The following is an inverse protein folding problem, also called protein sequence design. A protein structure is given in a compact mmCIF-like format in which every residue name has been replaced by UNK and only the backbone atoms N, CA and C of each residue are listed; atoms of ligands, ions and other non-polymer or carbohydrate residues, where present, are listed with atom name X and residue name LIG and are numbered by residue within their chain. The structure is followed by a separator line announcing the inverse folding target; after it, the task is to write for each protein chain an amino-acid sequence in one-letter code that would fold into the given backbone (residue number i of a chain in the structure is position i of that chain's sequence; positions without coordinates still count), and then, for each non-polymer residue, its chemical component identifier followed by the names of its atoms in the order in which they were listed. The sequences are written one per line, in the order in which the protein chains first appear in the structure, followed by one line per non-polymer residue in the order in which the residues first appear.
data_IF_700800053540
#
_entry.id   IF_700800053540
#
_cell.length_a   1.000
_cell.length_b   1.000
_cell.length_c   1.000
_cell.angle_alpha   90.00
_cell.angle_beta   90.00
_cell.angle_gamma   90.00
#
_symmetry.space_group_name_H-M   'P 1'
#
loop_
_entity.id
_entity.type
_entity.pdbx_description
1 polymer ?
#
# COMPACT_ATOMS: atom_id res chain seq x y z
N UNK A 1 -9.22 15.62 0.03
CA UNK A 1 -9.33 14.52 -0.88
C UNK A 1 -8.76 13.76 -0.27
N UNK A 2 -8.75 12.73 0.10
CA UNK A 2 -8.75 10.81 0.50
C UNK A 2 -7.16 10.82 -0.50
N UNK A 3 -6.25 10.11 -0.30
CA UNK A 3 -5.16 9.39 -1.31
C UNK A 3 -5.98 8.26 -0.76
N UNK A 4 -5.55 7.23 -2.52
CA UNK A 4 -5.30 6.12 -2.71
C UNK A 4 -4.13 5.60 -2.40
N UNK A 5 -3.86 4.89 -1.87
CA UNK A 5 -2.53 3.93 -0.76
C UNK A 5 -2.03 2.51 -1.88
N UNK A 6 -1.43 2.47 -2.69
CA UNK A 6 -0.93 1.05 -3.12
C UNK A 6 0.00 0.79 -2.81
N UNK A 7 0.43 0.03 -1.58
CA UNK A 7 1.71 -0.25 -0.82
C UNK A 7 2.41 -1.85 -1.45
N UNK A 8 3.31 -1.95 -2.22
CA UNK A 8 4.12 -2.99 -2.47
C UNK A 8 5.33 -3.58 -1.57
N UNK A 9 4.77 -4.51 -0.64
CA UNK A 9 5.38 -5.20 0.34
C UNK A 9 6.36 -6.54 -0.08
N UNK A 10 7.33 -6.65 0.49
CA UNK A 10 8.20 -8.26 0.17
C UNK A 10 7.52 -9.09 1.16
N UNK A 11 7.05 -10.19 0.54
CA UNK A 11 5.62 -11.10 1.96
C UNK A 11 6.50 -11.81 2.42
N UNK A 12 7.79 -12.39 2.19
CA UNK A 12 8.93 -13.44 2.87
C UNK A 12 9.27 -12.19 4.28
N UNK A 13 9.54 -11.73 4.39
CA UNK A 13 10.75 -10.60 4.69
C UNK A 13 9.04 -9.84 6.10
N UNK A 14 7.92 -9.09 5.04
CA UNK A 14 6.75 -8.70 6.16
C UNK A 14 6.30 -10.18 7.21
N UNK A 15 6.55 -11.47 6.15
CA UNK A 15 5.90 -12.80 7.22
C UNK A 15 7.35 -12.85 8.52
N UNK A 16 8.50 -12.88 7.93
CA UNK A 16 9.51 -12.56 8.76
C UNK A 16 9.38 -12.00 10.13
N UNK A 17 8.93 -10.91 10.17
CA UNK A 17 8.60 -9.62 11.17
C UNK A 17 7.80 -9.88 11.56
N UNK A 18 6.35 -10.03 11.53
CA UNK A 18 5.03 -11.15 12.13
C UNK A 18 5.87 -12.22 13.08
N UNK A 19 6.22 -13.24 12.57
CA UNK A 19 6.55 -13.72 13.03
C UNK A 19 8.45 -14.19 14.37
N UNK A 20 8.89 -13.02 14.09
CA UNK A 20 9.66 -12.81 15.05
C UNK A 20 9.37 -12.29 16.59
N UNK A 21 10.45 -13.42 17.44
CA UNK A 21 10.13 -12.84 18.78
C UNK A 21 9.58 -11.19 19.36
N UNK A 22 8.78 -10.56 19.71
CA UNK A 22 8.40 -9.49 20.13
C UNK A 22 9.62 -8.57 20.32
N UNK A 23 10.56 -9.24 21.72
CA UNK A 23 11.99 -8.58 22.16
C UNK A 23 13.06 -8.91 20.81
N UNK A 24 13.06 -9.77 20.14
CA UNK A 24 13.83 -9.58 19.18
C UNK A 24 13.72 -8.59 18.32
N UNK A 25 12.51 -8.37 17.43
CA UNK A 25 12.19 -7.47 16.64
C UNK A 25 12.51 -6.08 17.51
N UNK A 26 11.95 -5.76 18.42
CA UNK A 26 12.66 -4.33 19.53
C UNK A 26 14.00 -4.10 19.26
N UNK A 27 14.85 -5.16 19.62
CA UNK A 27 16.08 -5.01 20.16
C UNK A 27 16.76 -4.40 18.48
N UNK A 28 16.10 -5.39 17.56
CA UNK A 28 16.81 -5.17 16.20
C UNK A 28 16.73 -3.59 15.63
N UNK A 29 15.07 -3.26 16.00
CA UNK A 29 14.91 -1.96 15.26
C UNK A 29 15.70 -0.90 16.65
N UNK A 30 15.97 -0.73 17.70
CA UNK A 30 16.94 -0.56 18.64
C UNK A 30 17.80 0.05 18.56
N UNK A 31 18.75 -1.37 17.97
CA UNK A 31 20.12 -1.03 17.40
C UNK A 31 20.68 -0.77 16.27
N UNK A 32 19.59 -0.61 15.20
CA UNK A 32 19.46 -0.46 13.89
C UNK A 32 19.94 -1.27 12.73
N UNK A 33 19.94 -2.83 13.24
CA UNK A 33 20.12 -3.44 12.77
C UNK A 33 19.24 -4.58 11.71
N UNK A 34 18.15 -3.79 12.18
CA UNK A 34 16.85 -4.30 10.82
C UNK A 34 17.07 -3.53 10.04
N UNK A 35 18.07 -2.57 9.98
CA UNK A 35 18.03 -1.82 8.33
C UNK A 35 18.65 -2.66 7.24
N UNK A 36 19.82 -3.25 7.62
CA UNK A 36 20.28 -4.14 7.09
C UNK A 36 19.68 -5.33 6.46
N UNK A 37 18.53 -5.69 6.61
CA UNK A 37 17.84 -6.44 5.99
C UNK A 37 16.41 -5.89 5.16
N UNK A 38 16.33 -4.55 5.40
CA UNK A 38 15.15 -3.69 4.67
C UNK A 38 15.05 -3.81 3.20
N UNK A 39 14.09 -4.69 3.10
CA UNK A 39 14.44 -4.75 1.10
C UNK A 39 14.43 -2.97 -0.04
N UNK A 40 15.01 -3.54 -0.97
CA UNK A 40 15.55 -1.92 -1.61
C UNK A 40 14.22 -1.60 -2.21
N UNK A 41 14.33 -0.08 -1.63
CA UNK A 41 13.63 0.59 -3.09
C UNK A 41 13.20 0.94 -3.91
N UNK A 42 12.03 0.80 -4.69
CA UNK A 42 11.95 1.13 -5.77
C UNK A 42 12.35 2.34 -6.18
N UNK A 43 13.02 2.60 -7.64
CA UNK A 43 13.50 3.85 -7.50
C UNK A 43 12.40 5.15 -7.94
N UNK A 44 10.88 4.29 -8.74
CA UNK A 44 9.75 4.77 -9.08
C UNK A 44 8.46 4.95 -8.10
N UNK A 45 8.84 4.94 -7.44
CA UNK A 45 7.60 4.93 -5.91
C UNK A 45 8.26 5.55 -4.29
N UNK A 46 7.45 6.26 -3.66
CA UNK A 46 7.51 6.64 -2.64
C UNK A 46 7.53 5.51 -1.44
N UNK A 47 9.20 5.95 -0.63
CA UNK A 47 9.03 4.89 0.55
C UNK A 47 9.40 5.77 1.57
N UNK A 48 8.85 5.90 3.17
CA UNK A 48 9.21 6.34 4.41
C UNK A 48 10.29 6.20 4.65
N UNK A 49 11.30 7.03 5.50
CA UNK A 49 12.81 7.20 5.69
C UNK A 49 12.70 6.17 6.93
N UNK A 50 13.82 5.29 6.77
CA UNK A 50 14.00 4.19 8.10
C UNK A 50 14.05 4.73 9.35
N UNK A 51 14.47 6.21 9.76
CA UNK A 51 14.14 6.87 10.99
C UNK A 51 13.06 6.77 11.50
N UNK A 52 11.80 7.35 10.89
CA UNK A 52 10.93 7.42 10.89
C UNK A 52 9.75 6.44 11.12
N UNK A 53 9.94 5.09 10.34
CA UNK A 53 9.09 3.89 10.52
C UNK A 53 9.89 3.01 11.98
N UNK A 54 10.81 3.30 12.40
CA UNK A 54 11.64 2.57 12.97
C UNK A 54 11.09 3.24 13.99
N UNK A 55 11.14 4.50 14.65
CA UNK A 55 10.56 5.21 15.82
C UNK A 55 9.44 4.75 15.70
N UNK A 56 8.70 4.62 14.96
CA UNK A 56 6.85 4.66 15.35
C UNK A 56 6.66 3.18 15.20
N UNK A 57 7.74 2.20 15.06
CA UNK A 57 7.64 0.54 15.21
C UNK A 57 7.69 0.50 17.18
N UNK A 58 8.72 1.07 17.23
CA UNK A 58 9.28 1.19 18.58
C UNK A 58 8.18 2.00 19.85
N UNK A 59 7.66 2.42 19.31
CA UNK A 59 6.87 3.64 19.77
C UNK A 59 5.84 2.68 20.20
N UNK A 60 5.19 2.21 19.14
CA UNK A 60 4.00 1.17 18.67
C UNK A 60 3.84 0.04 19.66
N UNK A 61 5.67 -0.63 19.93
CA UNK A 61 5.73 -2.05 21.11
C UNK A 61 5.36 -1.45 22.20
N UNK A 62 6.35 -0.34 22.76
CA UNK A 62 6.28 0.14 24.04
C UNK A 62 4.80 0.27 24.40
N UNK A 63 4.04 1.20 23.63
CA UNK A 63 2.52 2.20 23.93
C UNK A 63 1.78 1.04 24.28
N UNK A 64 1.57 -0.36 23.31
CA UNK A 64 0.40 -1.24 23.53
C UNK A 64 0.95 -2.77 24.03
N UNK A 65 2.40 -2.73 24.79
CA UNK A 65 2.59 -3.57 25.45
C UNK A 65 2.94 -5.02 25.00
N UNK A 66 3.40 -4.40 23.33
CA UNK A 66 3.75 -6.04 22.18
C UNK A 66 5.28 -6.77 22.53
N UNK A 67 5.12 -6.74 24.22
CA UNK A 67 6.61 -7.31 24.40
C UNK A 67 6.43 -9.01 25.23
N UNK A 68 6.99 -9.83 23.97
CA UNK A 68 6.77 -11.33 24.74
C UNK A 68 7.91 -11.99 24.55
N UNK A 69 8.95 -12.44 25.44
CA UNK A 69 10.01 -13.60 25.05
C UNK A 69 9.81 -14.84 24.29
N UNK A 70 8.73 -15.11 24.38
CA UNK A 70 7.99 -16.51 23.40
C UNK A 70 7.57 -16.24 22.54
N UNK A 71 6.69 -15.04 22.34
CA UNK A 71 5.69 -15.07 21.60
C UNK A 71 5.78 -14.48 20.34
N UNK A 72 5.61 -14.64 19.09
CA UNK A 72 5.77 -14.01 17.89
C UNK A 72 5.09 -12.59 17.90
N UNK A 73 5.47 -11.09 17.40
CA UNK A 73 4.75 -10.11 17.67
C UNK A 73 3.53 -10.01 16.84
N UNK A 74 3.14 -11.43 15.71
CA UNK A 74 1.81 -11.04 15.44
C UNK A 74 0.76 -11.72 16.49
N UNK A 75 1.45 -12.55 16.86
CA UNK A 75 0.76 -13.42 17.91
C UNK A 75 0.50 -12.94 19.56
N UNK A 76 1.43 -12.14 19.57
CA UNK A 76 1.10 -10.73 20.98
C UNK A 76 0.21 -10.15 20.26
N UNK A 77 0.21 -9.41 19.23
CA UNK A 77 -0.58 -7.85 18.91
C UNK A 77 -1.91 -8.82 18.69
N UNK A 78 -2.47 -10.12 18.01
CA UNK A 78 -3.69 -10.71 18.32
C UNK A 78 -4.12 -11.51 20.25
N UNK A 79 -3.18 -11.49 21.01
CA UNK A 79 -3.46 -11.74 22.38
C UNK A 79 -3.98 -10.29 23.19
N UNK A 80 -3.09 -8.99 22.77
CA UNK A 80 -3.65 -7.80 23.21
C UNK A 80 -4.69 -7.63 22.78
N UNK A 81 -5.35 -7.49 21.48
CA UNK A 81 -6.63 -7.26 21.19
C UNK A 81 -7.56 -8.74 21.40
N UNK A 82 -7.44 -9.24 22.35
CA UNK A 82 -8.54 -10.22 22.45
C UNK A 82 -8.57 -9.52 24.07
N UNK A 83 -7.87 -9.05 24.59
CA UNK A 83 -7.52 -8.87 25.96
C UNK A 83 -8.19 -7.24 26.40
N UNK A 84 -8.37 -6.68 25.28
CA UNK A 84 -9.44 -5.36 24.77
C UNK A 84 -8.71 -4.15 24.29
N UNK A 85 -7.47 -4.74 23.93
CA UNK A 85 -6.70 -3.58 22.98
C UNK A 85 -7.47 -2.77 22.23
N UNK A 86 -7.10 -1.58 21.80
CA UNK A 86 -8.09 -0.59 20.51
C UNK A 86 -7.44 -1.52 19.16
N UNK A 87 -8.47 -2.56 18.73
CA UNK A 87 -8.00 -2.66 17.25
C UNK A 87 -7.74 -1.95 15.89
N UNK A 88 -7.95 -0.40 16.42
CA UNK A 88 -7.34 0.53 15.28
C UNK A 88 -5.55 0.79 15.32
N UNK A 89 -5.59 1.14 16.90
CA UNK A 89 -3.98 0.98 17.62
C UNK A 89 -2.87 -0.63 17.39
N UNK A 90 -3.70 -1.30 17.97
CA UNK A 90 -3.09 -3.27 17.40
C UNK A 90 -2.73 -3.01 15.55
N UNK A 91 -3.88 -2.60 14.92
CA UNK A 91 -3.71 -2.72 13.24
C UNK A 91 -2.98 -1.92 13.23
N UNK A 92 -2.22 -0.25 13.10
CA UNK A 92 -1.35 0.11 13.00
C UNK A 92 -0.12 -0.22 12.69
N UNK A 93 0.32 -1.03 13.76
CA UNK A 93 1.31 -1.69 13.90
C UNK A 93 1.66 -2.65 13.14
N UNK A 94 0.87 -3.17 12.40
CA UNK A 94 0.49 -4.56 11.62
C UNK A 94 1.27 -3.57 9.60
N UNK A 95 0.70 -2.61 9.78
CA UNK A 95 0.64 -1.65 8.37
C UNK A 95 2.18 -0.87 9.05
N UNK A 96 2.43 -0.60 9.86
CA UNK A 96 4.18 -0.20 10.13
C UNK A 96 5.01 -1.42 9.93
N UNK A 97 4.75 -2.18 10.26
CA UNK A 97 5.73 -3.88 9.79
C UNK A 97 5.57 -3.43 8.10
N UNK A 98 4.20 -3.72 7.54
CA UNK A 98 4.37 -3.90 6.41
C UNK A 98 5.31 -2.47 5.86
N UNK A 99 5.08 -1.36 6.19
CA UNK A 99 5.66 -0.13 5.46
C UNK A 99 7.76 -0.59 5.65
N UNK A 100 7.76 -1.31 6.61
CA UNK A 100 8.74 -1.56 6.67
C UNK A 100 9.92 -2.10 5.80
N UNK A 101 8.79 -3.37 5.70
CA UNK A 101 8.92 -4.58 4.20
C UNK A 101 8.74 -4.30 2.89
N UNK A 102 7.92 -2.81 2.84
CA UNK A 102 7.74 -2.34 1.63
C UNK A 102 8.99 -2.10 0.77
N UNK A 103 8.64 -2.16 -0.63
CA UNK A 103 9.54 -1.83 -1.67
C UNK A 103 9.11 -0.48 -1.98
N UNK A 104 7.90 0.26 -1.71
CA UNK A 104 7.30 1.65 -1.47
C UNK A 104 5.82 1.45 -1.83
N UNK A 105 5.33 2.36 -1.66
CA UNK A 105 4.20 2.89 -1.88
C UNK A 105 3.93 3.97 -3.03
N UNK A 106 3.06 3.45 -4.15
CA UNK A 106 2.02 4.15 -5.00
C UNK A 106 1.64 5.10 -4.28
N UNK A 107 0.80 6.40 -4.25
CA UNK A 107 0.27 7.16 -3.89
C UNK A 107 -0.64 7.98 -5.19
N UNK A 108 -2.15 8.32 -5.28
CA UNK A 108 -2.29 9.21 -5.45
C UNK A 108 -3.76 9.63 -5.04
N UNK A 109 -4.39 11.06 -5.38
CA UNK A 109 -5.20 11.74 -5.05
C UNK A 109 -6.52 10.49 -5.46
N UNK A 110 -7.67 9.82 -4.26
CA UNK A 110 -8.40 9.09 -4.90
C UNK A 110 -9.50 9.16 -5.95
N UNK A 111 -9.86 10.32 -6.09
CA UNK A 111 -10.58 10.74 -7.70
C UNK A 111 -9.68 10.54 -9.05
N UNK A 112 -8.48 10.70 -8.87
CA UNK A 112 -7.54 10.13 -9.85
C UNK A 112 -7.33 8.65 -10.23
N UNK A 113 -7.65 8.04 -9.11
CA UNK A 113 -7.38 6.43 -8.84
C UNK A 113 -8.56 6.00 -10.48
N UNK A 114 -9.61 6.48 -10.58
CA UNK A 114 -10.37 5.88 -11.66
C UNK A 114 -9.74 6.23 -12.93
N UNK A 115 -9.11 7.18 -13.24
CA UNK A 115 -8.41 7.27 -14.17
C UNK A 115 -7.22 6.34 -14.76
N UNK A 116 -6.92 5.38 -13.41
CA UNK A 116 -5.61 5.23 -13.67
C UNK A 116 -6.08 3.27 -13.55
N UNK A 117 -7.20 3.11 -12.88
CA UNK A 117 -7.66 1.85 -12.65
C UNK A 117 -8.75 1.62 -13.80
N UNK A 118 -10.16 2.08 -13.66
CA UNK A 118 -10.86 1.91 -14.70
C UNK A 118 -11.00 1.28 -15.66
N UNK A 119 -10.52 2.06 -17.01
CA UNK A 119 -10.32 1.62 -18.01
C UNK A 119 -9.63 0.05 -18.50
N UNK A 120 -8.54 -0.26 -16.88
CA UNK A 120 -8.16 -1.27 -17.28
C UNK A 120 -8.59 -2.53 -16.22
N UNK A 121 -9.53 -2.39 -15.59
CA UNK A 121 -10.06 -3.24 -14.94
C UNK A 121 -11.48 -4.07 -15.57
N UNK A 122 -11.46 -3.53 -16.89
CA UNK A 122 -12.62 -4.81 -17.71
C UNK A 122 -14.13 -4.35 -17.72
N UNK A 123 -14.10 -2.98 -15.85
CA UNK A 123 -15.72 -2.96 -15.30
C UNK A 123 -15.89 -1.45 -15.55
N UNK A 124 -17.12 -0.60 -15.54
CA UNK A 124 -16.76 0.46 -14.42
C UNK A 124 -17.35 0.17 -13.10
N UNK A 125 -16.32 1.36 -12.69
CA UNK A 125 -15.67 1.39 -11.06
C UNK A 125 -17.05 2.72 -10.85
N UNK A 126 -18.64 2.19 -9.98
CA UNK A 126 -19.43 2.82 -10.23
C UNK A 126 -19.69 3.56 -8.65
N UNK A 127 -18.64 2.96 -7.57
CA UNK A 127 -18.46 3.13 -5.90
C UNK A 127 -16.95 3.08 -5.37
N UNK A 128 -16.39 4.42 -4.92
CA UNK A 128 -15.46 4.42 -4.47
C UNK A 128 -14.47 3.28 -3.72
N UNK A 129 -15.88 2.47 -3.12
CA UNK A 129 -15.07 0.95 -2.22
C UNK A 129 -14.67 0.52 -3.60
N UNK A 130 -15.11 0.54 -4.37
CA UNK A 130 -14.43 -0.87 -5.88
C UNK A 130 -12.98 -0.53 -5.91
N UNK A 131 -12.64 0.53 -5.80
CA UNK A 131 -11.02 1.25 -5.86
C UNK A 131 -10.48 -0.12 -5.03
N UNK A 132 -10.98 -0.31 -3.67
CA UNK A 132 -9.95 -1.10 -3.26
C UNK A 132 -10.24 -2.27 -2.78
N UNK A 133 -11.04 -3.08 -4.05
CA UNK A 133 -11.35 -4.35 -4.39
C UNK A 133 -10.17 -5.41 -4.92
N UNK A 134 -10.56 -6.90 -4.73
CA UNK A 134 -8.97 -7.42 -5.33
C UNK A 134 -9.11 -7.27 -6.91
N UNK A 135 -10.26 -8.06 -6.95
CA UNK A 135 -10.04 -7.96 -8.21
C UNK A 135 -10.22 -6.54 -9.20
N UNK A 136 -10.44 -5.53 -8.93
CA UNK A 136 -10.41 -4.26 -9.69
C UNK A 136 -8.49 -4.13 -9.49
N UNK A 137 -7.93 -4.46 -8.60
CA UNK A 137 -6.56 -4.24 -9.15
C UNK A 137 -6.02 -5.72 -9.63
N UNK A 138 -6.24 -6.83 -9.40
CA UNK A 138 -6.07 -8.21 -10.50
C UNK A 138 -6.32 -8.06 -11.66
N UNK A 139 -7.21 -7.46 -11.90
CA UNK A 139 -7.97 -7.02 -13.60
C UNK A 139 -6.97 -6.16 -14.30
N UNK A 140 -6.79 -4.65 -13.70
CA UNK A 140 -5.95 -3.96 -13.85
C UNK A 140 -4.44 -4.28 -13.95
N UNK A 141 -3.87 -5.01 -12.95
CA UNK A 141 -2.27 -5.22 -12.83
C UNK A 141 -2.20 -6.28 -14.33
N UNK A 142 -3.10 -7.41 -14.50
CA UNK A 142 -2.80 -8.18 -15.79
C UNK A 142 -3.23 -7.57 -17.30
N UNK A 143 -4.13 -6.55 -17.16
CA UNK A 143 -3.98 -5.19 -18.38
C UNK A 143 -2.64 -4.29 -18.46
N UNK A 144 -2.13 -3.68 -17.47
CA UNK A 144 -1.52 -2.73 -17.21
C UNK A 144 0.00 -3.46 -18.14
N UNK A 145 0.42 -4.20 -17.31
CA UNK A 145 1.63 -5.33 -17.70
C UNK A 145 2.01 -5.95 -19.28
N UNK A 146 0.21 -6.10 -20.46
CA UNK A 146 0.18 -6.08 -21.76
C UNK A 146 0.97 -5.07 -22.13
N UNK A 147 1.29 -3.72 -21.59
CA UNK A 147 1.76 -2.42 -22.29
C UNK A 147 2.82 -2.35 -22.15
N UNK A 148 3.68 -1.55 -22.72
CA UNK A 148 4.95 -0.91 -22.30
C UNK A 148 4.32 -0.03 -20.88
N UNK A 149 5.83 0.82 -20.64
CA UNK A 149 5.17 1.68 -19.79
C UNK A 149 5.02 3.22 -20.41
N UNK A 150 5.66 3.26 -21.38
CA UNK A 150 5.35 4.36 -22.52
C UNK A 150 3.60 4.44 -22.71
N UNK A 151 2.96 3.22 -23.13
CA UNK A 151 2.07 3.22 -23.99
C UNK A 151 0.97 3.04 -22.74
N UNK A 152 1.15 3.14 -21.71
CA UNK A 152 0.07 2.85 -20.40
C UNK A 152 -0.08 4.21 -20.07
N UNK A 153 1.39 4.64 -19.89
CA UNK A 153 1.29 6.36 -19.75
C UNK A 153 0.54 7.43 -20.67
N UNK A 154 0.93 7.33 -22.37
CA UNK A 154 0.46 7.78 -23.09
C UNK A 154 -1.46 8.12 -23.09
N UNK A 155 -1.80 6.46 -22.83
CA UNK A 155 -3.38 6.20 -22.82
C UNK A 155 -4.25 6.81 -21.56
N UNK A 156 -3.18 7.08 -20.87
CA UNK A 156 -3.89 8.04 -19.18
C UNK A 156 -3.80 9.42 -19.55
N UNK A 157 -2.74 9.64 -20.18
CA UNK A 157 -2.92 11.60 -20.35
C UNK A 157 -3.67 11.57 -21.33
N UNK A 158 -4.04 10.95 -22.66
CA UNK A 158 -5.24 10.32 -23.75
C UNK A 158 -6.40 10.54 -22.80
N UNK A 159 -6.83 9.38 -22.04
CA UNK A 159 -8.01 10.09 -21.24
C UNK A 159 -7.91 10.53 -20.48
N UNK A 160 -7.24 11.07 -20.19
CA UNK A 160 -7.39 12.32 -18.79
C UNK A 160 -7.75 13.86 -20.04
N UNK A 161 -7.50 13.57 -21.21
CA UNK A 161 -7.72 14.94 -21.97
C UNK A 161 -8.82 14.97 -22.50
N UNK A 162 -9.36 14.02 -23.03
CA UNK A 162 -10.80 13.70 -23.68
C UNK A 162 -11.66 13.75 -22.48
N UNK A 163 -11.66 13.39 -21.27
CA UNK A 163 -12.80 13.62 -20.24
C UNK A 163 -12.62 14.83 -19.84
N UNK A 164 -11.57 15.62 -20.10
CA UNK A 164 -12.04 17.55 -19.71
C UNK A 164 -12.70 17.89 -20.86
N UNK A 165 -12.44 17.15 -22.39
CA UNK A 165 -12.84 18.28 -23.33
C UNK A 165 -14.36 17.25 -23.15
N UNK A 166 -14.69 16.04 -22.71
CA UNK A 166 -16.34 16.25 -22.55
C UNK A 166 -17.43 17.11 -21.77
N UNK A 167 -16.18 17.51 -20.63
CA UNK A 167 -16.63 18.53 -19.19
C UNK A 167 -16.58 20.20 -20.26
N UNK A 168 -16.07 20.25 -21.59
CA UNK A 168 -16.07 21.58 -22.20
C UNK A 168 -15.04 22.22 -21.72
N UNK A 169 -13.84 21.44 -20.87
CA UNK A 169 -12.64 22.30 -20.31
C UNK A 169 -11.62 22.64 -21.44
N UNK A 170 -10.74 23.75 -21.47
CA UNK A 170 -10.05 24.18 -22.20
C UNK A 170 -8.70 22.98 -22.16
N UNK A 171 -8.01 22.76 -23.76
CA UNK A 171 -7.11 22.20 -23.52
C UNK A 171 -5.72 23.22 -23.91
N UNK A 172 -6.21 23.91 -24.02
CA UNK A 172 -5.20 25.40 -24.20
C UNK A 172 -4.18 25.82 -23.41
N UNK A 173 -2.83 25.75 -23.26
CA UNK A 173 -2.28 26.18 -21.93
C UNK A 173 -2.34 27.71 -22.06
N UNK A 174 -2.79 28.64 -22.83
CA UNK A 174 -2.73 29.67 -23.09
C UNK A 174 -4.01 29.96 -21.57
N UNK A 175 -5.04 29.37 -21.77
CA UNK A 175 -6.13 29.47 -21.30
C UNK A 175 -6.32 28.92 -19.82
N UNK A 176 -5.36 28.09 -19.85
CA UNK A 176 -5.11 27.01 -18.75
C UNK A 176 -3.34 26.82 -18.32
N UNK A 177 -3.11 27.44 -17.61
CA UNK A 177 -1.31 27.45 -17.74
C UNK A 177 -1.19 26.53 -16.58
N UNK A 178 -1.84 25.47 -15.85
CA UNK A 178 -1.57 24.16 -15.08
C UNK A 178 -1.78 23.18 -16.09
N UNK A 179 -2.12 23.49 -17.25
CA UNK A 179 -2.22 21.51 -18.15
C UNK A 179 -0.70 21.20 -18.55
N UNK A 180 0.06 22.09 -18.71
CA UNK A 180 1.19 20.71 -18.85
C UNK A 180 1.45 20.24 -17.58
N UNK A 181 1.46 20.83 -16.38
CA UNK A 181 1.85 20.65 -15.62
C UNK A 181 1.00 19.39 -14.68
N UNK A 182 -0.41 19.46 -15.09
CA UNK A 182 -1.36 17.84 -14.73
C UNK A 182 -1.29 17.19 -15.62
N UNK A 183 -0.52 17.37 -17.02
CA UNK A 183 -0.52 16.55 -17.53
C UNK A 183 0.88 15.61 -17.66
N UNK A 184 1.98 16.12 -17.44
CA UNK A 184 3.29 15.62 -16.21
C UNK A 184 3.15 14.85 -15.08
N UNK A 185 1.83 15.36 -14.24
CA UNK A 185 1.83 14.63 -13.16
C UNK A 185 0.90 13.38 -13.51
N UNK A 186 0.11 13.44 -14.73
CA UNK A 186 -0.45 12.02 -14.94
C UNK A 186 0.44 11.40 -15.73
N UNK A 187 1.50 11.91 -16.07
CA UNK A 187 2.57 10.85 -16.93
C UNK A 187 3.42 10.26 -16.00
N UNK A 188 3.51 10.70 -14.66
CA UNK A 188 4.71 10.39 -13.96
C UNK A 188 3.56 9.47 -12.91
N UNK A 189 2.54 9.63 -12.61
CA UNK A 189 1.49 8.33 -11.52
C UNK A 189 0.93 7.15 -12.44
N UNK A 190 1.08 7.06 -13.89
CA UNK A 190 0.96 6.28 -14.89
C UNK A 190 2.62 5.74 -14.90
N UNK A 191 2.92 5.82 -15.05
CA UNK A 191 5.00 5.17 -15.05
C UNK A 191 4.85 4.55 -13.71
N UNK A 192 4.95 4.91 -13.05
CA UNK A 192 5.09 4.98 -11.64
C UNK A 192 4.61 3.37 -11.03
N UNK A 193 2.84 3.58 -11.49
CA UNK A 193 2.12 1.93 -11.32
C UNK A 193 2.06 1.03 -12.55
N UNK A 194 2.73 1.58 -13.30
CA UNK A 194 3.29 0.79 -14.28
C UNK A 194 4.39 0.10 -13.74
N UNK A 195 5.49 0.40 -13.10
CA UNK A 195 6.51 0.07 -12.20
C UNK A 195 5.88 -1.07 -11.20
N UNK A 196 4.59 -1.33 -10.67
CA UNK A 196 4.34 -1.25 -9.31
C UNK A 196 3.67 -2.57 -9.94
N UNK A 197 3.28 -2.35 -11.12
CA UNK A 197 2.15 -3.51 -11.49
C UNK A 197 3.20 -4.80 -11.84
N UNK A 198 4.19 -4.17 -12.35
CA UNK A 198 5.49 -5.35 -13.03
C UNK A 198 5.94 -6.26 -11.76
N UNK A 199 6.51 -5.60 -10.51
CA UNK A 199 6.67 -5.86 -8.91
C UNK A 199 5.88 -6.71 -9.21
N UNK A 200 4.09 -6.25 -8.95
CA UNK A 200 3.56 -7.88 -7.73
C UNK A 200 3.06 -8.89 -9.53
N UNK A 201 3.31 -8.70 -10.34
CA UNK A 201 3.32 -9.37 -11.71
C UNK A 201 4.43 -10.74 -11.19
N UNK A 202 5.73 -9.82 -10.74
CA UNK A 202 6.80 -10.92 -10.86
C UNK A 202 6.93 -11.92 -9.91
N UNK A 203 5.64 -11.99 -9.21
CA UNK A 203 5.33 -12.74 -7.74
C UNK A 203 5.83 -12.74 -6.51
N UNK A 204 6.72 -12.27 -5.99
CA UNK A 204 7.49 -12.32 -4.72
C UNK A 204 6.60 -10.97 -4.03
N UNK A 205 6.08 -10.63 -4.50
CA UNK A 205 5.23 -9.27 -3.54
C UNK A 205 4.07 -9.55 -2.92
N UNK A 206 3.44 -8.91 -2.25
CA UNK A 206 1.90 -8.70 -1.94
C UNK A 206 1.64 -6.98 -1.86
N UNK A 207 0.14 -7.21 -2.50
CA UNK A 207 -0.15 -5.29 -2.61
C UNK A 207 -0.74 -5.19 -1.51
N UNK A 208 -0.63 -4.32 -0.28
CA UNK A 208 -1.37 -3.91 0.56
C UNK A 208 -2.40 -2.70 0.00
N UNK A 209 -3.55 -2.19 -0.70
CA UNK A 209 -4.37 -0.80 -1.16
C UNK A 209 -5.21 -0.36 0.24
N UNK A 210 -5.11 0.74 0.19
CA UNK A 210 -5.98 1.50 1.41
C UNK A 210 -6.28 2.72 1.65
N UNK A 211 -7.20 3.46 1.91
CA UNK A 211 -8.00 4.74 1.70
C UNK A 211 -7.05 5.50 2.88
N UNK A 212 -6.49 6.37 2.37
CA UNK A 212 -5.94 7.50 3.46
C UNK A 212 -7.29 7.78 4.49
N UNK A 213 -6.02 7.99 5.67
CA UNK A 213 -7.17 8.13 6.74
C UNK A 213 -8.07 6.93 7.44
N UNK A 214 -8.54 6.01 6.72
CA UNK A 214 -9.25 4.45 6.49
C UNK A 214 -8.94 3.71 7.70
N UNK A 215 -9.45 3.19 8.63
CA UNK A 215 -8.93 1.91 9.54
C UNK A 215 -8.27 1.24 8.76
N UNK A 216 -6.96 0.84 9.60
CA UNK A 216 -5.66 0.15 8.71
C UNK A 216 -6.51 -1.75 8.94
N UNK A 217 -7.78 -2.03 9.07
CA UNK A 217 -8.30 -3.33 8.94
C UNK A 217 -8.30 -3.40 7.76
N UNK A 218 -9.23 -2.54 6.95
CA UNK A 218 -9.13 -2.96 5.60
C UNK A 218 -7.80 -2.98 4.50
N UNK A 219 -6.48 -2.21 5.49
CA UNK A 219 -5.45 -2.21 4.14
C UNK A 219 -5.45 -4.24 3.53
N UNK A 220 -5.32 -4.36 2.58
CA UNK A 220 -4.82 -5.77 1.87
C UNK A 220 -6.04 -6.49 1.17
N UNK A 221 -5.95 -7.47 0.72
CA UNK A 221 -6.52 -8.39 0.08
C UNK A 221 -6.39 -10.01 0.43
N UNK A 222 -7.40 -10.65 -0.10
CA UNK A 222 -7.41 -12.49 0.31
C UNK A 222 -6.69 -12.70 1.68
N UNK A 223 -6.04 -13.07 2.44
CA UNK A 223 -5.27 -13.74 3.44
C UNK A 223 -4.77 -12.57 4.03
N UNK A 224 -4.36 -11.88 3.48
CA UNK A 224 -2.46 -10.84 3.63
C UNK A 224 -4.08 -9.40 4.05
N UNK A 225 -5.03 -9.44 4.26
CA UNK A 225 -6.34 -8.52 4.83
C UNK A 225 -5.62 -7.67 6.66
N UNK A 226 -4.95 -6.87 7.15
CA UNK A 226 -4.68 -6.86 8.35
C UNK A 226 -5.51 -7.68 9.15
N UNK A 227 -7.48 -7.10 8.86
CA UNK A 227 -7.94 -7.73 9.98
C UNK A 227 -8.14 -9.25 9.97
N UNK A 228 -7.58 -9.83 9.27
CA UNK A 228 -7.63 -11.45 9.12
C UNK A 228 -6.63 -11.91 9.61
N UNK A 229 -5.11 -11.30 9.24
CA UNK A 229 -3.95 -11.82 10.18
C UNK A 229 -4.51 -11.55 11.41
N UNK A 230 -4.57 -10.49 12.10
CA UNK A 230 -4.93 -10.17 13.69
C UNK A 230 -5.70 -11.23 14.47
N UNK A 231 -6.95 -11.84 13.85
CA UNK A 231 -7.98 -12.86 13.79
C UNK A 231 -7.97 -14.15 13.74
N UNK A 232 -7.14 -14.52 12.54
CA UNK A 232 -6.72 -16.30 12.20
C UNK A 232 -6.30 -16.75 13.06
N UNK A 233 -5.25 -16.27 13.93
CA UNK A 233 -4.18 -16.37 15.22
C UNK A 233 -4.72 -16.61 16.13
N UNK A 234 -5.89 -16.49 16.74
CA UNK A 234 -6.80 -16.60 17.71
C UNK A 234 -7.67 -18.11 17.14
N UNK A 235 -7.77 -19.22 16.42
CA UNK A 235 -9.23 -19.75 16.29
C UNK A 235 -7.79 -21.43 16.86
N UNK A 236 -6.92 -21.32 16.86
CA UNK A 236 -6.02 -22.35 16.74
C UNK A 236 -6.37 -23.36 18.08
N UNK A 237 -6.45 -22.34 19.40
CA UNK A 237 -6.83 -22.93 20.63
C UNK A 237 -8.64 -23.51 21.01
N UNK A 238 -8.83 -24.29 20.32
CA UNK A 238 -10.15 -24.99 20.90
C UNK A 238 -10.19 -26.67 20.59
#
# INVERSE_FOLDING_TARGET
MADLLAMVVDSDYWFSLLNTKSTDLYKQMQDKSARKSRPEMADFIDRRFDVDVEAEILDWIEEHDIMDEEDSVLLTASKRLVSGGNIEDIASGMWLLAEWASLGTWRCMEGRGYLYLEPYSGESINQVGQLYEQRIWDAAIKSITTMSKQQYSETVVVDWMGRRELLGETLNEKNDPRILSTMQSHQRHAESLHGLAELIAEGDTILLTRRDWSSYLNAGFGGFKIRKLLTSNIGGGK
#
